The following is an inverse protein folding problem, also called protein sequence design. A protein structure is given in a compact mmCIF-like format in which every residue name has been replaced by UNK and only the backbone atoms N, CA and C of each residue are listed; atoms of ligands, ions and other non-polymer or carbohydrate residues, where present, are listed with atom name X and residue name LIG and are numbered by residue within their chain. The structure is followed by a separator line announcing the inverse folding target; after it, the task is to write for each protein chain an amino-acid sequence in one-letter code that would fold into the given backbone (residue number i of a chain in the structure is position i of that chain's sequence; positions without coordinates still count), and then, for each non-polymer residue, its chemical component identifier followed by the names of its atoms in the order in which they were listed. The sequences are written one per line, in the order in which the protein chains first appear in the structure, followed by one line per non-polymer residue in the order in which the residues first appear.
data_IF_927307983249
#
_entry.id   IF_927307983249
#
_cell.length_a   1.000
_cell.length_b   1.000
_cell.length_c   1.000
_cell.angle_alpha   90.00
_cell.angle_beta   90.00
_cell.angle_gamma   90.00
#
_symmetry.space_group_name_H-M   'P 1'
#
loop_
_entity.id
_entity.type
_entity.pdbx_description
1 polymer ?
#
# COMPACT_ATOMS: atom_id res chain seq x y z
N UNK A 1 21.70 10.29 -9.37
CA UNK A 1 21.46 11.15 -8.51
C UNK A 1 21.00 10.97 -7.49
N UNK A 2 20.50 9.99 -6.80
CA UNK A 2 20.11 9.55 -5.39
C UNK A 2 20.81 9.31 -4.86
N UNK A 3 22.15 8.12 -5.27
CA UNK A 3 23.38 7.39 -4.43
C UNK A 3 24.43 8.45 -4.41
N UNK A 4 24.65 9.28 -5.34
CA UNK A 4 25.89 10.85 -5.54
C UNK A 4 25.29 11.27 -3.86
N UNK A 5 23.95 11.68 -3.63
CA UNK A 5 23.34 12.76 -2.70
C UNK A 5 24.12 11.50 -1.17
N UNK A 6 23.38 10.38 -1.04
CA UNK A 6 23.66 9.54 -0.06
C UNK A 6 24.77 9.51 0.44
N UNK A 7 25.48 9.56 -0.57
CA UNK A 7 27.15 9.03 -0.53
C UNK A 7 28.09 10.48 -0.24
N UNK A 8 27.16 11.68 -0.37
CA UNK A 8 27.73 12.62 0.14
C UNK A 8 27.46 13.14 1.75
N UNK A 9 26.21 12.62 2.05
CA UNK A 9 25.61 12.78 3.22
C UNK A 9 25.98 11.64 4.38
N UNK A 10 26.93 11.15 4.18
CA UNK A 10 27.23 9.91 5.00
C UNK A 10 25.62 8.86 5.46
N UNK A 11 24.95 9.26 4.14
CA UNK A 11 23.54 8.47 5.02
C UNK A 11 23.62 6.81 4.65
N UNK A 12 22.68 6.36 4.95
CA UNK A 12 22.22 4.79 4.82
C UNK A 12 20.83 4.81 4.25
N UNK A 13 20.31 3.61 3.54
CA UNK A 13 19.00 3.39 3.50
C UNK A 13 18.44 1.48 3.75
N UNK A 14 17.55 1.10 3.36
CA UNK A 14 17.23 0.01 4.01
C UNK A 14 18.01 -0.90 2.86
N UNK A 15 18.54 -1.16 1.91
CA UNK A 15 18.97 -1.79 0.88
C UNK A 15 20.82 -1.84 1.16
N UNK A 16 20.95 -0.64 1.70
CA UNK A 16 22.56 -0.77 2.05
C UNK A 16 22.71 -1.43 3.42
N UNK A 17 21.76 -1.45 4.08
CA UNK A 17 21.87 -2.19 5.24
C UNK A 17 21.21 -4.08 5.14
N UNK A 18 20.20 -4.32 4.11
CA UNK A 18 20.63 -5.59 3.53
C UNK A 18 21.70 -6.26 2.91
N UNK A 19 22.42 -5.18 2.25
CA UNK A 19 23.69 -5.81 1.64
C UNK A 19 24.55 -5.79 2.38
N UNK A 20 24.84 -4.86 3.19
CA UNK A 20 25.85 -5.14 4.12
C UNK A 20 25.52 -6.41 4.95
N UNK A 21 24.63 -7.16 5.42
CA UNK A 21 24.37 -7.86 6.22
C UNK A 21 24.43 -9.39 5.22
N UNK A 22 23.80 -9.50 3.97
CA UNK A 22 24.63 -10.17 2.80
C UNK A 22 25.97 -10.43 2.86
N UNK A 23 26.53 -9.34 2.68
CA UNK A 23 28.53 -9.33 2.65
C UNK A 23 28.89 -9.79 3.79
N UNK A 24 28.30 -9.91 4.82
CA UNK A 24 28.49 -10.50 6.24
C UNK A 24 28.75 -12.13 6.17
N UNK A 25 27.34 -12.66 5.64
CA UNK A 25 26.62 -14.07 5.40
C UNK A 25 27.51 -14.71 4.77
N UNK A 26 28.25 -14.02 3.61
CA UNK A 26 29.18 -14.72 3.00
C UNK A 26 30.91 -15.09 3.56
N UNK A 27 31.11 -14.31 4.40
CA UNK A 27 31.99 -14.69 5.30
C UNK A 27 31.85 -15.24 6.50
N UNK A 28 30.92 -14.89 7.05
CA UNK A 28 30.51 -15.84 8.28
C UNK A 28 29.54 -16.65 8.47
N UNK A 29 29.28 -17.87 8.77
CA UNK A 29 28.33 -19.07 9.08
C UNK A 29 27.58 -18.38 9.99
N UNK A 30 26.24 -17.72 10.01
CA UNK A 30 25.21 -17.48 11.11
C UNK A 30 24.73 -19.01 11.78
N UNK A 31 25.23 -19.06 12.63
CA UNK A 31 24.65 -19.86 13.89
C UNK A 31 23.59 -19.17 14.27
N UNK A 32 22.23 -20.39 14.58
CA UNK A 32 21.23 -20.18 14.74
C UNK A 32 20.28 -20.86 15.01
N UNK A 33 18.76 -20.86 15.75
CA UNK A 33 17.97 -22.09 15.65
C UNK A 33 17.40 -22.85 14.20
N UNK A 34 17.72 -23.43 14.38
CA UNK A 34 16.66 -24.46 12.57
C UNK A 34 15.55 -23.97 12.58
N UNK A 35 15.42 -23.14 11.72
CA UNK A 35 14.18 -22.47 11.14
C UNK A 35 13.60 -23.39 10.04
N UNK A 36 12.48 -24.07 10.85
CA UNK A 36 11.45 -25.09 9.45
C UNK A 36 11.04 -24.15 7.96
N UNK A 37 10.21 -23.52 8.87
CA UNK A 37 9.06 -22.66 8.17
C UNK A 37 9.12 -20.84 8.25
N UNK A 38 9.25 -20.28 7.29
CA UNK A 38 8.96 -18.53 7.04
C UNK A 38 8.01 -17.83 6.85
N UNK A 39 7.30 -17.38 7.46
CA UNK A 39 6.02 -16.57 6.75
C UNK A 39 6.51 -15.38 6.53
N UNK A 40 6.11 -14.91 5.07
CA UNK A 40 6.27 -13.53 4.80
C UNK A 40 5.15 -12.86 4.56
N UNK A 41 4.51 -11.79 5.33
CA UNK A 41 3.35 -10.91 4.81
C UNK A 41 3.68 -9.37 3.92
N UNK A 42 2.53 -9.13 3.47
CA UNK A 42 2.71 -7.45 2.91
C UNK A 42 4.08 -7.57 2.22
N UNK A 43 4.20 -8.78 1.05
CA UNK A 43 5.91 -9.17 0.15
C UNK A 43 5.92 -7.66 -0.13
N UNK A 44 4.99 -6.88 -1.06
CA UNK A 44 5.00 -5.63 -2.11
C UNK A 44 6.14 -4.47 -0.95
N UNK A 45 5.98 -4.43 0.41
CA UNK A 45 6.92 -3.38 0.98
C UNK A 45 8.45 -3.85 1.27
N UNK A 46 8.62 -5.00 0.79
CA UNK A 46 9.87 -5.40 0.51
C UNK A 46 10.77 -5.34 -0.68
N UNK A 47 12.17 -4.74 -0.61
CA UNK A 47 12.73 -4.87 -2.19
C UNK A 47 12.97 -6.65 -2.10
N UNK A 48 13.38 -6.55 -3.53
CA UNK A 48 13.86 -7.64 -4.13
C UNK A 48 15.54 -8.46 -3.37
N UNK A 49 16.31 -7.68 -2.73
CA UNK A 49 17.34 -7.76 -2.00
C UNK A 49 16.87 -8.43 -0.88
N UNK A 50 16.14 -7.78 -0.18
CA UNK A 50 15.39 -8.42 1.22
C UNK A 50 14.56 -10.30 1.04
N UNK A 51 14.54 -10.29 -0.20
CA UNK A 51 14.16 -11.51 -0.49
C UNK A 51 15.51 -12.36 -1.00
N UNK A 52 16.44 -12.04 -1.70
CA UNK A 52 17.62 -12.44 -1.88
C UNK A 52 18.20 -12.76 -0.51
N UNK A 53 18.23 -11.91 0.52
CA UNK A 53 18.82 -12.16 1.67
C UNK A 53 18.17 -13.15 2.90
N UNK A 54 16.62 -13.23 3.04
CA UNK A 54 16.04 -14.35 3.47
C UNK A 54 16.06 -16.00 2.99
N UNK A 55 16.54 -15.80 1.45
CA UNK A 55 16.24 -16.85 0.41
C UNK A 55 17.84 -17.76 1.11
N UNK A 56 18.95 -16.97 1.17
CA UNK A 56 20.30 -16.92 1.12
C UNK A 56 20.55 -17.64 2.87
N UNK A 57 19.60 -16.95 4.07
CA UNK A 57 19.88 -17.68 5.26
C UNK A 57 18.87 -18.64 5.55
N UNK A 58 17.49 -18.63 5.10
CA UNK A 58 16.69 -19.28 5.41
C UNK A 58 16.16 -20.78 4.07
N UNK A 59 17.92 -21.39 3.44
CA UNK A 59 17.31 -21.74 2.42
C UNK A 59 16.73 -23.46 2.35
N UNK A 60 16.92 -23.39 3.41
CA UNK A 60 16.33 -24.87 3.89
C UNK A 60 15.21 -24.72 4.43
N UNK A 61 14.46 -23.98 4.86
CA UNK A 61 13.14 -23.78 4.98
C UNK A 61 11.89 -23.75 3.72
N UNK A 62 10.90 -24.09 4.70
CA UNK A 62 9.46 -24.05 3.91
C UNK A 62 9.14 -22.21 3.70
N UNK A 63 8.95 -21.59 2.75
CA UNK A 63 8.67 -20.10 2.73
C UNK A 63 7.32 -20.01 2.15
N UNK A 64 6.54 -19.12 2.97
CA UNK A 64 5.04 -19.03 2.11
C UNK A 64 5.66 -17.33 2.24
N UNK A 65 4.22 -16.86 1.21
CA UNK A 65 4.53 -15.26 0.96
C UNK A 65 3.05 -14.86 0.40
N UNK A 66 2.92 -13.79 1.28
CA UNK A 66 1.61 -13.27 0.81
C UNK A 66 1.74 -11.99 1.01
N UNK A 67 0.61 -11.51 -0.22
CA UNK A 67 0.77 -9.69 -0.92
C UNK A 67 0.21 -9.53 -1.81
N UNK A 68 0.22 -7.76 -1.69
CA UNK A 68 -0.77 -7.80 -2.67
C UNK A 68 0.16 -6.25 -3.78
N UNK A 69 0.45 -6.70 -4.87
CA UNK A 69 1.29 -5.23 -5.42
C UNK A 69 0.72 -4.15 -6.17
N UNK A 70 -0.95 -4.40 -6.21
CA UNK A 70 -1.36 -3.02 -6.56
C UNK A 70 -1.79 -2.51 -5.34
N UNK A 71 -1.29 -2.89 -4.13
CA UNK A 71 -0.89 -2.21 -2.83
C UNK A 71 0.43 -1.44 -2.58
N UNK A 72 1.41 -1.75 -3.56
CA UNK A 72 2.59 -1.52 -3.20
C UNK A 72 2.99 0.34 -3.12
N UNK A 73 2.63 0.92 -2.09
CA UNK A 73 2.89 2.20 -1.63
C UNK A 73 4.72 2.90 -1.70
N UNK A 74 5.32 1.44 -1.18
CA UNK A 74 6.36 2.00 -0.83
C UNK A 74 7.45 2.51 -1.99
N UNK A 75 7.87 3.61 -1.53
CA UNK A 75 8.43 4.46 -2.15
C UNK A 75 9.81 3.31 -3.02
N UNK A 76 9.93 3.56 -4.17
CA UNK A 76 11.17 2.61 -4.81
C UNK A 76 11.12 1.09 -4.49
N UNK A 77 9.65 1.04 -4.30
CA UNK A 77 9.87 -0.71 -4.55
C UNK A 77 9.13 -1.28 -5.62
N UNK A 78 9.39 -1.92 -6.46
CA UNK A 78 9.08 -2.10 -7.79
C UNK A 78 8.80 -3.66 -7.31
N UNK A 79 8.70 -4.49 -6.30
CA UNK A 79 8.12 -5.58 -6.09
C UNK A 79 7.27 -6.31 -6.94
N UNK A 80 7.35 -7.26 -7.85
CA UNK A 80 6.86 -8.41 -8.25
C UNK A 80 6.97 -9.78 -7.74
N UNK A 81 5.97 -10.36 -7.92
CA UNK A 81 5.96 -12.31 -7.69
C UNK A 81 6.87 -12.78 -9.15
N UNK A 82 6.66 -12.05 -9.75
CA UNK A 82 7.52 -12.78 -11.01
C UNK A 82 9.27 -12.23 -10.78
N UNK A 83 9.42 -11.58 -10.10
CA UNK A 83 10.41 -10.79 -9.96
C UNK A 83 11.35 -11.75 -8.95
N UNK A 84 10.60 -12.47 -7.76
CA UNK A 84 10.63 -13.31 -7.03
C UNK A 84 10.91 -14.90 -7.88
N UNK A 85 9.91 -15.37 -8.77
CA UNK A 85 10.69 -16.62 -9.43
C UNK A 85 11.65 -16.00 -10.14
N UNK A 86 12.07 -15.17 -10.98
CA UNK A 86 13.03 -14.76 -11.65
C UNK A 86 14.24 -15.35 -10.99
N UNK A 87 14.34 -14.65 -9.34
CA UNK A 87 15.45 -14.97 -8.07
C UNK A 87 15.47 -16.23 -7.95
N UNK A 88 14.44 -17.03 -7.52
CA UNK A 88 14.31 -18.85 -6.91
C UNK A 88 15.08 -19.55 -8.28
N UNK A 89 14.45 -18.72 -9.60
CA UNK A 89 14.93 -19.91 -10.89
C UNK A 89 16.65 -19.66 -11.14
N UNK A 90 17.13 -18.44 -11.03
CA UNK A 90 18.69 -18.24 -10.83
C UNK A 90 19.35 -18.61 -9.81
N UNK A 91 18.60 -19.37 -8.52
CA UNK A 91 19.13 -20.00 -7.43
C UNK A 91 19.02 -21.19 -7.67
N UNK A 92 18.40 -21.71 -9.34
CA UNK A 92 18.96 -23.58 -9.53
C UNK A 92 17.58 -24.22 -8.77
N UNK A 93 16.55 -23.64 -8.41
CA UNK A 93 15.34 -24.19 -8.38
C UNK A 93 14.54 -23.72 -9.47
N UNK A 94 14.28 -24.59 -10.11
CA UNK A 94 13.28 -24.72 -11.46
C UNK A 94 12.07 -25.08 -10.95
N UNK A 95 11.77 -25.33 -9.78
CA UNK A 95 10.43 -25.27 -9.58
C UNK A 95 9.36 -24.08 -9.30
N UNK A 96 8.71 -24.09 -10.13
CA UNK A 96 7.55 -22.91 -9.70
C UNK A 96 6.88 -22.81 -8.34
N UNK A 97 6.79 -21.57 -7.40
CA UNK A 97 6.09 -21.85 -6.30
C UNK A 97 4.53 -22.22 -6.38
N UNK A 98 3.85 -22.76 -6.00
CA UNK A 98 2.36 -23.26 -5.98
C UNK A 98 1.44 -21.99 -4.99
N UNK A 99 0.76 -21.30 -6.18
CA UNK A 99 0.57 -19.76 -5.83
C UNK A 99 -1.20 -20.68 -5.90
N UNK A 100 -1.73 -19.63 -5.49
CA UNK A 100 -3.11 -19.14 -4.80
C UNK A 100 -3.56 -17.64 -5.20
N UNK A 101 -4.85 -17.51 -5.59
CA UNK A 101 -5.09 -16.25 -5.50
C UNK A 101 -7.02 -16.41 -4.39
N UNK A 102 -6.86 -15.31 -3.82
CA UNK A 102 -7.62 -14.83 -2.74
C UNK A 102 -8.58 -13.82 -3.24
N UNK A 103 -9.52 -13.90 -4.15
CA UNK A 103 -10.43 -12.96 -4.94
C UNK A 103 -11.82 -12.72 -4.41
N UNK A 104 -12.26 -13.39 -2.95
CA UNK A 104 -13.25 -12.71 -2.24
C UNK A 104 -13.15 -11.51 -1.52
N UNK A 105 -13.33 -10.71 -1.48
CA UNK A 105 -13.12 -9.31 -0.51
C UNK A 105 -14.42 -9.47 0.59
N UNK A 106 -14.14 -9.60 1.96
CA UNK A 106 -15.02 -9.27 2.95
C UNK A 106 -15.22 -8.26 4.09
N UNK A 107 -13.94 -7.11 3.34
CA UNK A 107 -13.79 -6.26 4.16
C UNK A 107 -14.49 -4.77 3.82
N UNK A 108 -15.00 -5.17 2.39
CA UNK A 108 -15.58 -3.81 1.42
C UNK A 108 -16.75 -4.26 0.70
N UNK A 109 -17.52 -3.36 0.57
CA UNK A 109 -19.21 -3.61 -0.23
C UNK A 109 -19.12 -3.40 -1.73
N UNK A 110 -19.89 -4.13 -2.42
CA UNK A 110 -19.24 -4.14 -3.99
C UNK A 110 -18.93 -2.87 -4.60
N UNK A 111 -19.56 -1.83 -4.28
CA UNK A 111 -19.44 -0.42 -4.85
C UNK A 111 -18.50 0.05 -4.58
N UNK A 112 -17.12 -0.19 -3.58
CA UNK A 112 -16.45 0.35 -3.46
C UNK A 112 -15.27 -0.35 -4.38
N UNK A 113 -15.45 -2.08 -4.54
CA UNK A 113 -14.49 -2.51 -5.16
C UNK A 113 -15.05 -2.09 -6.89
N UNK A 114 -16.03 -1.63 -7.15
CA UNK A 114 -16.21 -1.85 -7.90
C UNK A 114 -15.35 -0.09 -8.89
N UNK A 115 -15.36 0.77 -8.01
CA UNK A 115 -14.28 1.65 -8.54
C UNK A 115 -12.78 1.08 -8.01
N UNK A 116 -12.07 0.64 -6.77
CA UNK A 116 -10.98 0.23 -6.94
C UNK A 116 -10.64 -0.83 -8.41
N UNK A 117 -11.42 -1.79 -8.40
CA UNK A 117 -11.27 -2.00 -10.01
C UNK A 117 -10.90 -1.61 -11.15
N UNK A 118 -12.17 -0.52 -11.31
CA UNK A 118 -11.48 -0.17 -13.04
C UNK A 118 -10.15 0.63 -12.50
N UNK A 119 -10.40 1.43 -11.31
CA UNK A 119 -8.22 2.24 -11.13
C UNK A 119 -7.18 0.93 -11.61
N UNK A 120 -7.30 0.05 -11.09
CA UNK A 120 -7.07 -1.05 -11.42
C UNK A 120 -6.55 -1.59 -12.36
N UNK A 121 -7.65 -1.56 -13.48
CA UNK A 121 -8.15 -1.60 -14.82
C UNK A 121 -6.67 -1.02 -15.90
N UNK A 122 -7.44 0.38 -15.21
CA UNK A 122 -6.69 1.39 -15.98
C UNK A 122 -5.20 1.42 -15.47
N UNK A 123 -4.53 1.03 -14.64
CA UNK A 123 -3.56 0.97 -14.14
C UNK A 123 -2.95 -0.43 -15.20
N UNK A 124 -3.50 -1.83 -15.62
CA UNK A 124 -2.96 -2.51 -16.81
C UNK A 124 -3.13 -1.78 -17.25
N UNK A 125 -3.67 -0.84 -18.01
CA UNK A 125 -3.50 -0.50 -19.65
C UNK A 125 -2.32 0.73 -19.41
N UNK A 126 -2.26 1.48 -18.76
CA UNK A 126 -1.17 2.23 -18.87
C UNK A 126 -0.06 1.93 -18.87
N UNK A 127 0.19 1.00 -17.36
CA UNK A 127 1.25 0.51 -16.86
C UNK A 127 1.54 -0.85 -16.69
N UNK A 128 1.86 -1.87 -18.03
CA UNK A 128 0.83 -3.02 -17.98
C UNK A 128 2.32 -3.78 -16.99
N UNK A 129 3.64 -3.50 -16.76
CA UNK A 129 4.81 -3.94 -16.09
C UNK A 129 4.57 -3.62 -14.90
N UNK A 130 3.90 -2.41 -14.51
CA UNK A 130 3.88 -1.80 -12.86
C UNK A 130 3.34 -2.94 -11.77
N UNK A 131 2.59 -3.54 -12.22
CA UNK A 131 1.60 -4.35 -11.31
C UNK A 131 1.51 -6.38 -11.86
N UNK A 132 1.12 -7.10 -11.21
CA UNK A 132 0.82 -8.33 -11.49
C UNK A 132 -0.28 -8.70 -11.91
N UNK A 133 -0.97 -9.44 -12.80
CA UNK A 133 -2.42 -9.58 -13.39
C UNK A 133 -2.95 -10.66 -12.51
N UNK A 134 -3.69 -10.14 -11.50
CA UNK A 134 -4.75 -11.03 -10.61
C UNK A 134 -5.91 -10.85 -10.97
N UNK A 135 -6.87 -11.26 -10.64
CA UNK A 135 -8.04 -12.28 -10.94
C UNK A 135 -8.65 -10.69 -10.04
N UNK A 136 -9.69 -9.81 -10.66
CA UNK A 136 -10.80 -9.19 -9.66
C UNK A 136 -11.51 -9.35 -8.67
N UNK A 137 -11.48 -8.51 -7.77
CA UNK A 137 -11.67 -9.10 -6.21
C UNK A 137 -13.32 -8.60 -6.89
N UNK A 138 -13.99 -9.51 -5.57
CA UNK A 138 -15.22 -9.46 -5.72
C UNK A 138 -15.68 -9.54 -4.43
N UNK A 139 -17.07 -8.85 -4.38
CA UNK A 139 -17.54 -9.28 -3.06
C UNK A 139 -18.99 -9.51 -3.34
N UNK A 140 -19.85 -10.59 -2.14
CA UNK A 140 -21.03 -10.93 -1.86
C UNK A 140 -21.86 -9.70 -1.85
N UNK A 141 -21.71 -8.86 -0.85
CA UNK A 141 -22.48 -7.91 -0.04
C UNK A 141 -22.82 -6.53 -0.95
N UNK A 142 -23.72 -6.06 -1.12
CA UNK A 142 -24.20 -5.25 -1.76
C UNK A 142 -23.21 -3.79 -1.42
N UNK A 143 -23.65 -2.38 -1.98
CA UNK A 143 -23.24 -1.29 -1.05
C UNK A 143 -23.14 -0.22 -1.89
N UNK A 144 -23.37 0.80 -1.29
CA UNK A 144 -23.37 2.22 -2.39
C UNK A 144 -22.21 2.59 -3.36
N UNK A 145 -22.02 3.34 -4.48
CA UNK A 145 -21.41 3.60 -5.08
C UNK A 145 -20.98 4.83 -4.21
N UNK A 146 -19.22 5.03 -4.28
CA UNK A 146 -18.85 6.54 -3.47
C UNK A 146 -19.32 7.47 -4.25
N UNK A 147 -19.40 8.04 -3.23
CA UNK A 147 -19.92 9.94 -3.87
C UNK A 147 -18.65 10.44 -4.30
N UNK A 148 -18.55 11.37 -5.74
CA UNK A 148 -18.18 12.55 -6.16
C UNK A 148 -18.82 13.84 -5.83
N UNK A 149 -18.28 14.82 -4.62
CA UNK A 149 -18.78 15.88 -4.10
C UNK A 149 -17.89 17.06 -5.28
N UNK A 150 -18.35 18.07 -5.91
CA UNK A 150 -17.61 19.28 -6.85
C UNK A 150 -18.64 20.58 -6.24
N UNK A 151 -17.34 21.45 -5.87
CA UNK A 151 -17.92 22.86 -5.81
C UNK A 151 -18.65 23.11 -4.41
N UNK A 152 -18.08 22.21 -3.68
CA UNK A 152 -18.18 22.47 -2.09
C UNK A 152 -16.93 23.26 -1.65
N UNK A 153 -17.77 24.67 -1.03
CA UNK A 153 -16.35 24.91 -0.02
C UNK A 153 -16.03 23.98 1.43
N UNK A 154 -14.82 23.71 1.30
CA UNK A 154 -14.06 22.81 2.58
C UNK A 154 -14.35 23.00 3.72
N UNK A 155 -14.86 24.35 4.10
CA UNK A 155 -15.99 24.82 5.63
C UNK A 155 -17.00 24.20 5.41
N UNK A 156 -17.87 24.24 4.95
CA UNK A 156 -19.25 23.31 4.21
C UNK A 156 -19.15 22.10 4.16
N UNK A 157 -18.22 21.05 3.79
CA UNK A 157 -18.29 19.83 4.17
C UNK A 157 -17.70 19.65 5.55
N UNK A 158 -16.93 20.28 6.75
CA UNK A 158 -16.33 20.00 7.79
C UNK A 158 -17.29 21.01 8.84
N UNK A 159 -18.61 21.00 8.69
CA UNK A 159 -19.14 21.91 9.70
C UNK A 159 -19.93 21.05 10.77
N UNK A 160 -19.68 21.34 11.95
CA UNK A 160 -19.96 20.28 13.30
C UNK A 160 -21.76 20.65 13.11
N UNK A 161 -22.50 20.37 13.11
CA UNK A 161 -24.07 19.93 13.41
C UNK A 161 -24.44 19.67 14.68
N UNK A 162 -24.67 20.88 15.01
CA UNK A 162 -25.32 20.98 16.43
C UNK A 162 -26.62 21.69 16.52
N UNK A 163 -27.33 20.90 17.47
CA UNK A 163 -28.46 20.70 17.52
C UNK A 163 -29.94 21.19 16.13
N UNK A 164 -30.51 20.44 15.87
CA UNK A 164 -31.97 20.64 15.25
C UNK A 164 -32.68 20.63 14.89
N UNK A 165 -32.40 19.41 13.38
CA UNK A 165 -32.73 19.14 12.33
C UNK A 165 -33.08 17.52 12.03
N UNK A 166 -33.87 17.24 12.10
CA UNK A 166 -34.37 15.85 12.27
C UNK A 166 -34.36 15.02 10.75
N UNK A 167 -34.18 14.63 10.15
CA UNK A 167 -33.98 13.67 8.94
C UNK A 167 -32.83 14.43 8.08
N UNK A 168 -32.00 13.84 7.04
CA UNK A 168 -31.62 12.79 6.72
C UNK A 168 -29.98 12.37 6.39
N UNK A 169 -29.21 11.73 6.58
CA UNK A 169 -27.71 11.44 6.45
C UNK A 169 -26.90 12.69 6.45
N UNK A 170 -26.31 13.08 7.99
CA UNK A 170 -24.84 13.74 7.66
C UNK A 170 -24.16 12.93 9.01
N UNK A 171 -22.44 13.30 8.74
CA UNK A 171 -21.88 12.29 8.49
C UNK A 171 -20.79 13.31 10.07
N UNK A 172 -21.15 12.33 11.24
CA UNK A 172 -20.55 12.83 12.17
C UNK A 172 -19.14 12.64 12.56
N UNK A 173 -18.19 13.49 12.21
CA UNK A 173 -16.56 12.59 12.51
C UNK A 173 -16.57 11.74 13.68
N UNK A 174 -16.62 10.57 13.86
CA UNK A 174 -16.38 9.74 15.00
C UNK A 174 -15.29 8.84 14.69
N UNK A 175 -14.79 7.97 15.70
CA UNK A 175 -13.90 7.23 15.76
C UNK A 175 -13.76 5.89 14.50
N UNK A 176 -14.44 5.73 13.91
CA UNK A 176 -14.47 4.64 12.51
C UNK A 176 -14.76 5.90 11.31
N UNK A 177 -14.12 7.27 11.43
CA UNK A 177 -14.30 8.38 9.71
C UNK A 177 -13.09 8.69 9.79
N UNK A 178 -12.34 9.08 8.48
CA UNK A 178 -11.36 9.16 8.01
C UNK A 178 -10.99 10.18 7.13
N UNK A 179 -10.61 11.41 7.27
CA UNK A 179 -9.70 12.13 6.27
C UNK A 179 -8.34 11.78 5.59
N UNK A 180 -8.18 11.20 4.58
CA UNK A 180 -7.65 10.84 3.40
C UNK A 180 -6.63 12.15 2.59
N UNK A 181 -5.57 12.15 2.96
CA UNK A 181 -5.37 13.41 1.82
C UNK A 181 -3.71 13.23 1.39
N UNK A 182 -3.37 13.22 0.48
CA UNK A 182 -2.28 13.30 -0.22
C UNK A 182 -0.73 13.37 0.61
N UNK A 183 -0.73 14.24 0.92
CA UNK A 183 0.82 14.99 1.88
C UNK A 183 0.61 15.18 2.89
N UNK A 184 1.70 15.35 3.58
CA UNK A 184 1.41 16.51 4.97
C UNK A 184 1.43 18.26 5.00
N UNK A 185 1.52 18.71 3.40
CA UNK A 185 1.06 19.95 3.16
C UNK A 185 -0.31 19.99 3.00
N UNK A 186 -1.40 18.87 2.28
CA UNK A 186 -2.34 19.14 2.38
C UNK A 186 -2.82 18.68 3.76
N UNK A 187 -2.89 17.99 4.54
CA UNK A 187 -2.72 18.10 5.71
C UNK A 187 -3.04 19.12 6.02
N UNK A 188 -1.83 19.72 6.69
CA UNK A 188 -1.83 21.05 7.70
C UNK A 188 -3.42 22.08 6.66
N UNK A 189 -3.05 22.11 5.44
CA UNK A 189 -4.05 22.90 4.90
C UNK A 189 -5.67 22.41 5.64
N UNK A 190 -6.02 21.35 5.24
CA UNK A 190 -7.61 20.96 5.85
C UNK A 190 -7.88 21.03 7.49
N UNK A 191 -6.43 20.61 8.29
CA UNK A 191 -6.42 20.65 10.10
C UNK A 191 -6.81 22.61 10.34
N UNK A 192 -5.98 23.49 9.23
CA UNK A 192 -6.84 24.90 9.27
C UNK A 192 -8.46 25.05 9.36
N UNK A 193 -8.86 24.57 8.16
CA UNK A 193 -9.97 24.48 7.71
C UNK A 193 -11.03 23.94 8.55
N UNK A 194 -10.74 22.84 9.12
CA UNK A 194 -11.42 21.72 10.07
C UNK A 194 -11.40 21.69 11.49
N UNK A 195 -10.55 23.16 12.19
CA UNK A 195 -10.45 22.94 13.57
C UNK A 195 -10.06 22.02 13.81
N UNK A 196 -8.91 20.94 13.41
CA UNK A 196 -8.27 19.71 14.30
C UNK A 196 -9.44 18.93 14.29
N UNK A 197 -10.58 19.08 13.61
CA UNK A 197 -11.98 18.03 14.57
C UNK A 197 -12.11 16.89 12.75
N UNK A 198 -11.67 15.72 13.86
CA UNK A 198 -11.94 14.06 13.35
C UNK A 198 -10.35 13.79 12.74
N UNK A 199 -10.02 12.52 12.43
CA UNK A 199 -8.95 11.91 11.96
C UNK A 199 -8.60 12.34 11.10
N UNK A 200 -7.33 13.29 10.28
CA UNK A 200 -7.15 13.39 9.14
C UNK A 200 -5.50 12.23 8.97
N UNK A 201 -5.39 11.40 7.65
CA UNK A 201 -4.17 10.68 7.51
C UNK A 201 -3.85 11.17 6.51
N UNK A 202 -2.43 10.59 5.76
CA UNK A 202 -1.56 10.24 4.53
C UNK A 202 -2.25 8.77 4.11
N UNK A 203 -2.35 8.79 2.98
CA UNK A 203 -2.01 7.26 2.70
C UNK A 203 -1.02 6.10 3.53
N UNK A 204 -0.06 7.17 3.16
CA UNK A 204 0.93 6.23 3.88
C UNK A 204 0.57 5.79 5.36
N UNK A 205 0.17 6.51 6.13
CA UNK A 205 -0.35 6.67 7.81
C UNK A 205 -1.61 5.53 7.41
N UNK A 206 -2.62 5.84 6.69
CA UNK A 206 -3.84 5.22 6.48
C UNK A 206 -3.56 3.64 6.06
N UNK A 207 -2.40 3.30 5.12
CA UNK A 207 -2.33 2.02 5.17
C UNK A 207 -2.08 0.66 6.27
N UNK A 208 -3.00 -0.06 6.17
CA UNK A 208 -3.06 -1.41 6.55
C UNK A 208 -4.38 -0.94 8.13
N UNK A 209 -5.07 0.25 8.08
CA UNK A 209 -6.40 0.75 8.54
C UNK A 209 -7.51 0.62 7.99
N UNK A 210 -8.40 -0.03 8.69
CA UNK A 210 -10.33 -0.23 8.06
C UNK A 210 -10.68 1.20 8.67
N UNK A 211 -11.90 1.73 8.33
CA UNK A 211 -12.68 2.64 8.46
C UNK A 211 -13.86 2.13 7.56
N UNK A 212 -15.02 3.12 8.75
CA UNK A 212 -16.24 2.68 7.90
C UNK A 212 -16.66 3.64 6.89
N UNK A 213 -16.20 4.91 7.16
CA UNK A 213 -16.43 6.13 6.23
C UNK A 213 -15.02 6.76 6.02
N UNK A 214 -14.75 7.19 4.66
CA UNK A 214 -13.55 7.42 3.91
C UNK A 214 -14.01 8.34 2.97
N UNK A 215 -13.03 9.66 3.63
CA UNK A 215 -13.51 10.98 2.55
C UNK A 215 -12.23 11.26 2.07
N UNK A 216 -11.80 11.07 0.61
CA UNK A 216 -10.42 11.51 0.12
C UNK A 216 -10.73 13.36 -0.13
N UNK A 217 -10.14 14.09 0.07
CA UNK A 217 -10.22 15.56 0.21
C UNK A 217 -9.00 15.66 -0.38
N UNK A 218 -9.61 16.59 -1.96
CA UNK A 218 -8.82 17.11 -2.75
C UNK A 218 -7.41 16.27 -3.44
N UNK A 219 -7.80 15.05 -3.64
CA UNK A 219 -6.30 14.17 -3.55
C UNK A 219 -5.42 14.36 -4.45
N UNK A 220 -6.64 14.60 -5.57
CA UNK A 220 -5.64 14.99 -6.86
C UNK A 220 -5.04 16.52 -7.36
N UNK A 221 -5.05 17.00 -6.66
CA UNK A 221 -4.70 18.47 -6.74
C UNK A 221 -3.90 19.20 -6.59
N UNK A 222 -3.04 18.22 -5.82
CA UNK A 222 -1.21 18.49 -5.77
C UNK A 222 -0.76 17.63 -6.12
N UNK A 223 -1.20 16.84 -7.31
CA UNK A 223 -0.30 15.59 -8.33
C UNK A 223 0.78 16.39 -8.97
N UNK A 224 1.66 15.99 -9.14
CA UNK A 224 3.08 16.42 -9.95
C UNK A 224 2.70 15.78 -11.60
N UNK A 225 1.87 15.07 -11.56
CA UNK A 225 1.72 14.91 -12.88
C UNK A 225 0.79 15.57 -14.01
N UNK A 226 1.89 16.06 -14.41
CA UNK A 226 1.47 16.94 -15.93
C UNK A 226 0.09 16.59 -16.34
N UNK A 227 -1.27 17.35 -16.34
CA UNK A 227 -2.55 16.79 -17.76
C UNK A 227 -2.27 16.89 -19.01
N UNK A 228 -1.61 15.80 -19.60
CA UNK A 228 -1.55 16.03 -21.44
C UNK A 228 -2.69 16.18 -21.82
#
# INVERSE_FOLDING_TARGET
RYEKMKARNFDFDSVDRTLAILRATETKIFGGPHIHEVYIDECQDNQIIDYKLILDLFGAAKIFMAGDVAQCIARGSTFRFKDLYQLLYMRGNSLKPKEFELNINYRSHKGILKLASSVIHLLRIFFPDSIDQLSPEISEVGGPQPLIIEGCEAKDLFVHRNDNIKSDEFIEFGAGQVIIVRDEKARKRVEVINNRIGMILTVFEAKGMEFNDVLLFNFFTDSPALLK
#
